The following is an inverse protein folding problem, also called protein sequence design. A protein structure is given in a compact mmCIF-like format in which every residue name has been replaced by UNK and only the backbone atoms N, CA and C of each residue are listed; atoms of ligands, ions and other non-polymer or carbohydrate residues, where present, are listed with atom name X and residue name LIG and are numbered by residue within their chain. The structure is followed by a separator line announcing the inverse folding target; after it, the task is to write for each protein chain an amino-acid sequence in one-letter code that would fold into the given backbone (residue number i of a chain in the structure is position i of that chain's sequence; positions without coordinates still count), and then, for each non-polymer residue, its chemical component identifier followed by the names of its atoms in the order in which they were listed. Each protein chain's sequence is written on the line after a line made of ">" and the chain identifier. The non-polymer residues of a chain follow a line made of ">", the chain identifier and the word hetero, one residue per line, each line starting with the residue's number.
data_IF_190343563445
#
_entry.id   IF_190343563445
#
_cell.length_a   1.000
_cell.length_b   1.000
_cell.length_c   1.000
_cell.angle_alpha   90.00
_cell.angle_beta   90.00
_cell.angle_gamma   90.00
#
_symmetry.space_group_name_H-M   'P 1'
#
loop_
_entity.id
_entity.type
_entity.pdbx_description
1 polymer ?
#
# COMPACT_ATOMS: atom_id res chain seq x y z
N UNK A 1 -31.47 -2.50 -9.53
CA UNK A 1 -29.62 -2.21 -9.42
C UNK A 1 -29.80 -1.51 -8.43
N UNK A 2 -28.70 -1.92 -6.82
CA UNK A 2 -28.78 -1.45 -6.15
C UNK A 2 -27.07 -0.28 -6.29
N UNK A 3 -27.15 0.86 -6.17
CA UNK A 3 -26.37 1.64 -6.68
C UNK A 3 -25.35 2.09 -5.11
N UNK A 4 -24.18 1.46 -5.54
CA UNK A 4 -23.27 1.47 -4.29
C UNK A 4 -23.02 3.34 -3.69
N UNK A 5 -23.09 3.35 -2.25
CA UNK A 5 -23.47 4.72 -1.64
C UNK A 5 -22.18 4.86 -1.69
N UNK A 6 -21.14 4.82 -2.77
CA UNK A 6 -19.81 5.44 -1.99
C UNK A 6 -19.07 7.15 -2.71
N UNK A 7 -18.71 7.64 -2.33
CA UNK A 7 -18.57 9.03 -2.62
C UNK A 7 -16.59 9.08 -2.79
N UNK A 8 -16.66 9.26 -4.05
CA UNK A 8 -15.46 9.32 -5.17
C UNK A 8 -14.57 10.44 -4.64
N UNK A 9 -13.27 10.40 -3.68
CA UNK A 9 -12.68 11.87 -3.53
C UNK A 9 -11.36 11.66 -4.67
N UNK A 10 -11.03 13.22 -5.40
CA UNK A 10 -10.17 13.69 -6.18
C UNK A 10 -8.84 13.55 -5.28
N UNK A 11 -8.10 12.81 -6.33
CA UNK A 11 -6.63 13.10 -4.83
C UNK A 11 -5.14 14.11 -5.87
N UNK A 12 -4.91 14.21 -5.12
CA UNK A 12 -3.41 15.54 -6.36
C UNK A 12 -2.64 14.76 -6.67
N UNK A 13 -2.50 15.34 -7.88
CA UNK A 13 -1.15 14.91 -8.85
C UNK A 13 0.25 14.12 -7.88
N UNK A 14 0.11 12.32 -7.82
CA UNK A 14 1.47 11.50 -7.84
C UNK A 14 2.25 12.17 -6.19
N UNK A 15 1.02 11.78 -5.10
CA UNK A 15 1.43 11.94 -3.24
C UNK A 15 1.66 10.50 -2.96
N UNK A 16 2.80 9.42 -3.09
CA UNK A 16 2.67 9.15 -2.56
C UNK A 16 2.42 8.47 -0.93
N UNK A 17 3.37 9.47 -0.46
CA UNK A 17 3.25 9.59 0.98
C UNK A 17 1.81 9.74 2.24
N UNK A 18 0.88 9.82 0.46
CA UNK A 18 -0.76 10.13 1.20
C UNK A 18 -1.14 8.88 0.93
N UNK A 19 -0.45 7.94 0.73
CA UNK A 19 -1.17 6.90 -0.31
C UNK A 19 -0.80 5.24 0.63
N UNK A 20 -1.79 4.86 1.23
CA UNK A 20 -1.45 4.03 2.35
C UNK A 20 -1.53 2.88 1.15
N UNK A 21 -2.30 2.29 0.14
CA UNK A 21 -1.66 1.51 -0.52
C UNK A 21 -0.58 1.40 -1.25
N UNK A 22 0.21 2.01 -1.31
CA UNK A 22 1.90 2.14 -1.88
C UNK A 22 2.29 1.57 -0.57
N UNK A 23 2.42 1.54 0.63
CA UNK A 23 3.20 1.24 1.50
C UNK A 23 2.77 -0.55 2.07
N UNK A 24 1.14 -0.45 1.81
CA UNK A 24 0.76 -1.96 1.17
C UNK A 24 1.53 -2.77 0.40
N UNK A 25 1.92 -2.35 -1.07
CA UNK A 25 2.24 -2.98 -1.91
C UNK A 25 3.90 -3.19 -1.84
N UNK A 26 4.99 -2.03 -1.12
CA UNK A 26 5.86 -2.17 -0.59
C UNK A 26 6.09 -3.39 0.22
N UNK A 27 5.52 -3.61 1.20
CA UNK A 27 5.41 -4.24 2.38
C UNK A 27 5.04 -6.03 1.95
N UNK A 28 4.07 -6.12 0.73
CA UNK A 28 3.67 -7.37 0.16
C UNK A 28 5.00 -7.70 -0.66
N UNK A 29 5.54 -6.79 -1.29
CA UNK A 29 6.65 -7.19 -2.01
C UNK A 29 8.04 -7.22 -1.23
N UNK A 30 8.37 -6.94 0.21
CA UNK A 30 9.45 -7.33 1.27
C UNK A 30 9.21 -8.68 1.43
N UNK A 31 7.57 -8.85 1.89
CA UNK A 31 6.82 -10.29 2.73
C UNK A 31 6.92 -11.13 1.49
N UNK A 32 6.84 -11.55 0.34
CA UNK A 32 6.36 -12.17 -0.48
C UNK A 32 7.69 -12.42 -1.39
N UNK A 33 7.90 -11.15 -2.10
CA UNK A 33 8.50 -11.53 -3.45
C UNK A 33 9.92 -11.66 -3.57
N UNK A 34 10.75 -10.57 -2.05
CA UNK A 34 12.16 -9.88 -2.27
C UNK A 34 13.01 -11.20 -1.82
N UNK A 35 12.61 -12.05 -1.18
CA UNK A 35 13.63 -13.41 -0.99
C UNK A 35 13.04 -15.11 -1.63
N UNK A 36 12.22 -14.73 -2.80
CA UNK A 36 11.45 -15.63 -2.93
C UNK A 36 10.79 -15.78 -4.27
N UNK A 37 11.37 -16.90 -4.80
CA UNK A 37 11.11 -17.26 -6.34
C UNK A 37 9.76 -18.38 -6.67
N UNK A 38 8.97 -18.07 -7.01
CA UNK A 38 7.64 -18.74 -7.35
C UNK A 38 7.92 -19.76 -8.36
N UNK A 39 7.73 -20.65 -8.22
CA UNK A 39 7.99 -21.81 -9.71
C UNK A 39 6.45 -21.43 -10.61
N UNK A 40 5.60 -20.83 -9.73
CA UNK A 40 4.03 -20.70 -10.27
C UNK A 40 3.19 -19.79 -10.76
N UNK A 41 3.34 -19.20 -10.99
CA UNK A 41 1.42 -18.14 -10.75
C UNK A 41 0.78 -18.28 -9.84
N UNK A 42 0.33 -19.93 -9.62
CA UNK A 42 -0.55 -20.53 -8.42
C UNK A 42 0.14 -20.54 -7.05
N UNK A 43 1.60 -20.36 -7.04
CA UNK A 43 2.31 -20.31 -5.66
C UNK A 43 2.03 -18.62 -5.43
N UNK A 44 2.28 -18.42 -6.08
CA UNK A 44 2.97 -16.83 -6.26
C UNK A 44 1.32 -16.13 -5.24
N UNK A 45 -0.46 -16.57 -5.90
CA UNK A 45 -1.47 -15.91 -6.04
C UNK A 45 -1.23 -16.70 -4.53
N UNK A 46 -1.41 -17.91 -4.13
CA UNK A 46 -1.71 -18.76 -2.55
C UNK A 46 -0.39 -17.58 -1.40
N UNK A 47 0.75 -17.33 -1.83
CA UNK A 47 1.07 -16.37 -0.73
C UNK A 47 0.85 -15.58 -0.52
N UNK A 48 0.46 -14.28 -1.67
CA UNK A 48 -0.31 -13.15 -1.62
C UNK A 48 -1.52 -13.11 -0.67
N UNK A 49 -2.70 -14.50 -0.82
CA UNK A 49 -3.80 -14.73 -0.15
C UNK A 49 -3.12 -15.22 1.48
N UNK A 50 -1.91 -16.10 1.68
CA UNK A 50 -1.51 -16.10 3.47
C UNK A 50 -1.21 -14.74 3.62
N UNK A 51 -0.49 -14.01 2.65
CA UNK A 51 -0.20 -12.45 3.46
C UNK A 51 -1.39 -11.89 3.78
N UNK A 52 -2.30 -11.78 3.07
CA UNK A 52 -3.71 -10.80 3.34
C UNK A 52 -4.15 -11.22 4.82
N UNK A 53 -4.61 -13.09 4.92
CA UNK A 53 -5.16 -13.59 5.90
C UNK A 53 -4.12 -13.00 7.10
N UNK A 54 -2.65 -12.97 6.76
CA UNK A 54 -2.12 -12.31 8.32
C UNK A 54 -2.30 -10.85 8.67
N UNK A 55 -2.08 -10.22 7.74
CA UNK A 55 -2.38 -8.75 8.13
C UNK A 55 -3.68 -8.70 8.48
N UNK A 56 -4.48 -8.98 7.62
CA UNK A 56 -5.90 -9.42 8.68
C UNK A 56 -6.12 -9.52 9.97
N UNK A 57 -5.34 -10.73 10.32
CA UNK A 57 -5.00 -11.17 11.64
C UNK A 57 -4.86 -10.59 12.64
N UNK A 58 -4.06 -8.96 12.15
CA UNK A 58 -3.32 -8.18 13.40
C UNK A 58 -2.95 -6.62 12.81
N UNK A 59 -4.97 -6.17 12.67
CA UNK A 59 -5.03 -5.03 12.45
C UNK A 59 -4.14 -3.58 13.19
N UNK A 60 -3.66 -4.05 14.51
CA UNK A 60 -3.11 -2.86 14.84
C UNK A 60 -1.61 -3.29 13.67
N UNK A 61 -1.07 -4.01 13.61
CA UNK A 61 -0.05 -3.68 12.78
C UNK A 61 0.00 -3.24 11.15
N UNK A 62 -1.21 -3.30 10.90
CA UNK A 62 -1.53 -2.30 9.73
C UNK A 62 -1.70 -0.77 9.91
N UNK A 63 -2.02 -1.13 10.59
CA UNK A 63 -2.31 0.77 11.19
C UNK A 63 -0.86 1.19 11.58
N UNK A 64 0.29 0.88 11.86
CA UNK A 64 1.36 1.06 12.34
C UNK A 64 1.90 1.18 11.01
N UNK A 65 2.19 0.26 10.44
CA UNK A 65 3.00 0.17 8.84
C UNK A 65 2.27 0.85 7.55
N UNK A 66 1.23 1.38 7.66
CA UNK A 66 0.79 1.98 6.40
C UNK A 66 0.18 3.35 7.21
N UNK A 67 0.79 3.64 8.31
CA UNK A 67 0.67 5.05 8.38
C UNK A 67 2.00 6.25 7.26
N UNK A 68 0.29 7.06 6.99
CA UNK A 68 0.40 7.88 6.43
C UNK A 68 1.07 9.38 6.54
N UNK A 69 1.97 10.08 6.11
CA UNK A 69 2.13 11.54 6.27
C UNK A 69 0.89 11.86 6.26
N UNK A 70 0.07 12.96 7.76
CA UNK A 70 -0.68 13.57 7.69
C UNK A 70 -0.83 15.19 7.29
N UNK A 71 0.36 15.59 6.90
CA UNK A 71 1.14 16.90 6.02
C UNK A 71 2.60 16.80 5.80
N UNK A 72 2.15 17.21 4.47
CA UNK A 72 3.32 17.79 3.77
C UNK A 72 4.29 19.16 4.52
N UNK A 73 5.38 18.52 4.40
CA UNK A 73 6.42 19.78 4.70
C UNK A 73 6.56 20.79 3.67
N UNK A 74 5.97 21.92 3.27
CA UNK A 74 6.28 22.83 2.22
C UNK A 74 7.26 23.13 1.92
N UNK A 75 8.43 22.99 2.50
CA UNK A 75 9.79 23.38 2.52
C UNK A 75 10.58 21.74 1.61
N UNK A 76 10.20 20.57 2.43
CA UNK A 76 10.56 19.55 1.65
C UNK A 76 10.13 19.05 0.14
N UNK A 77 9.15 19.68 0.24
CA UNK A 77 8.16 19.75 -1.55
C UNK A 77 8.56 20.47 -2.35
N UNK A 78 9.54 21.20 -1.97
CA UNK A 78 10.05 22.00 -2.88
C UNK A 78 11.52 21.71 -3.67
N UNK A 79 11.97 20.67 -2.61
CA UNK A 79 13.25 20.00 -3.55
C UNK A 79 13.13 18.74 -3.81
N UNK A 80 11.75 18.13 -4.36
CA UNK A 80 11.19 17.37 -4.71
C UNK A 80 10.96 17.66 -6.75
N UNK A 81 10.56 18.49 -6.53
CA UNK A 81 10.91 18.96 -8.36
C UNK A 81 12.01 17.95 -8.93
N UNK A 82 11.69 16.89 -9.48
CA UNK A 82 12.83 16.48 -10.21
C UNK A 82 13.91 17.55 -11.31
N UNK A 83 14.79 17.64 -11.38
CA UNK A 83 15.55 18.04 -12.67
C UNK A 83 15.59 16.73 -13.62
#
# INVERSE_FOLDING_TARGET
>A
MQVLQINLQPLPSYSPDFMPVEHLWQWLREDVTYHTCYQSAAELIERVHLFEQDIHSNPFEISDRLWVKNHLDPDEEKLRVST
#
